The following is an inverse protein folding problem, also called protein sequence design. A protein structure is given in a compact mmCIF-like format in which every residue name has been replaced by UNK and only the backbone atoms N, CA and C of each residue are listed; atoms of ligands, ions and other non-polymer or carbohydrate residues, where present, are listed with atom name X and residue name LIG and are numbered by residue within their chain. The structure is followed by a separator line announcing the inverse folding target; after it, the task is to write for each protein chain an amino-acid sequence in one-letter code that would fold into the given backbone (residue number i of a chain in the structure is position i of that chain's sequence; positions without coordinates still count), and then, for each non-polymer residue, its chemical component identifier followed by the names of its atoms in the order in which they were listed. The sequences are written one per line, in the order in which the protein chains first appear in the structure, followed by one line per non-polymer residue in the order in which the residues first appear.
data_IF_808215030675
#
_entry.id   IF_808215030675
#
_cell.length_a   1.000
_cell.length_b   1.000
_cell.length_c   1.000
_cell.angle_alpha   90.00
_cell.angle_beta   90.00
_cell.angle_gamma   90.00
#
_symmetry.space_group_name_H-M   'P 1'
#
loop_
_entity.id
_entity.type
_entity.pdbx_description
1 polymer ?
#
# COMPACT_ATOMS: atom_id res chain seq x y z
N UNK A 1 8.95 5.71 2.89
CA UNK A 1 7.57 5.76 3.84
C UNK A 1 6.48 4.39 3.18
N UNK A 2 5.76 3.90 3.96
CA UNK A 2 4.85 3.02 4.19
C UNK A 2 3.63 3.18 2.83
N UNK A 3 3.72 2.98 1.88
CA UNK A 3 2.93 2.90 0.50
C UNK A 3 2.58 2.35 -0.16
N UNK A 4 1.08 2.25 -0.77
CA UNK A 4 0.86 0.92 -1.68
C UNK A 4 0.46 1.92 -3.30
N UNK A 5 1.06 1.66 -4.19
CA UNK A 5 0.76 1.94 -4.99
C UNK A 5 1.04 3.85 -4.69
N UNK A 6 1.87 4.58 -4.65
CA UNK A 6 2.04 5.97 -4.36
C UNK A 6 1.12 6.37 -3.08
N UNK A 7 0.00 5.53 -2.49
CA UNK A 7 -1.04 6.15 -1.29
C UNK A 7 0.17 5.65 -0.09
N UNK A 8 -0.12 6.61 0.87
CA UNK A 8 0.07 6.42 2.04
C UNK A 8 -0.60 5.68 2.63
N UNK A 9 0.04 4.74 3.63
CA UNK A 9 -0.74 3.86 4.53
C UNK A 9 -1.05 4.12 6.15
N UNK A 10 -2.28 4.54 6.31
CA UNK A 10 -2.30 5.35 7.64
C UNK A 10 -2.16 3.81 9.06
N UNK A 11 -3.21 2.80 8.54
CA UNK A 11 -3.49 1.52 9.20
C UNK A 11 -3.62 0.42 8.42
N UNK A 12 -3.70 -0.60 8.86
CA UNK A 12 -4.12 -1.64 8.51
C UNK A 12 -5.35 -1.96 7.64
N UNK A 13 -6.53 -1.55 8.39
CA UNK A 13 -7.58 -1.29 7.68
C UNK A 13 -7.90 -0.77 6.51
N UNK A 14 -7.14 0.29 6.22
CA UNK A 14 -6.90 1.19 4.95
C UNK A 14 -6.18 0.44 4.08
N UNK A 15 -4.84 -0.33 4.42
CA UNK A 15 -4.70 -1.21 3.61
C UNK A 15 -5.14 -2.64 3.10
N UNK A 16 -6.36 -3.34 3.89
CA UNK A 16 -6.83 -4.16 3.38
C UNK A 16 -7.75 -3.01 2.50
N UNK A 17 -8.40 -2.11 2.41
CA UNK A 17 -9.10 -1.31 1.71
C UNK A 17 -8.08 -0.89 0.26
N UNK A 18 -7.43 -0.67 0.36
CA UNK A 18 -6.59 -0.47 -1.13
C UNK A 18 -6.48 -1.61 -1.75
N UNK A 19 -6.06 -2.75 -1.26
CA UNK A 19 -5.67 -4.05 -1.79
C UNK A 19 -6.84 -5.05 -2.26
N UNK A 20 -8.24 -4.60 -1.57
CA UNK A 20 -9.54 -5.04 -1.99
C UNK A 20 -9.88 -4.20 -3.18
N UNK A 21 -9.41 -2.89 -2.98
CA UNK A 21 -10.45 -2.22 -4.76
C UNK A 21 -9.62 -2.05 -5.43
N UNK A 22 -8.44 -2.27 -5.21
CA UNK A 22 -7.58 -2.38 -6.46
C UNK A 22 -7.90 -2.98 -7.62
N UNK A 23 -7.80 -1.87 -9.03
CA UNK A 23 -7.77 -2.46 -10.42
C UNK A 23 -6.95 -2.64 -11.00
N UNK A 24 -5.51 -2.05 -10.69
CA UNK A 24 -4.40 -2.41 -11.53
C UNK A 24 -3.88 -3.34 -11.40
N UNK A 25 -3.42 -3.76 -12.33
CA UNK A 25 -2.61 -5.17 -12.67
C UNK A 25 -1.75 -5.45 -11.68
N UNK A 26 -1.06 -4.63 -10.98
CA UNK A 26 0.25 -4.99 -10.04
C UNK A 26 -0.48 -3.82 -8.70
N UNK A 27 0.51 -4.64 -7.24
CA UNK A 27 0.10 -3.67 -6.10
C UNK A 27 1.99 -3.71 -6.06
N UNK A 28 2.23 -2.18 -6.18
CA UNK A 28 3.73 -2.05 -5.42
C UNK A 28 3.37 -1.74 -4.41
N UNK A 29 4.17 -2.26 -2.82
CA UNK A 29 4.45 -1.74 -2.11
C UNK A 29 5.67 -1.15 -1.58
N UNK A 30 5.57 -0.01 -1.53
CA UNK A 30 7.20 0.78 -0.64
C UNK A 30 6.99 0.80 0.34
N UNK A 31 7.96 0.13 0.56
CA UNK A 31 8.40 -0.03 2.46
C UNK A 31 9.45 0.70 2.66
N UNK A 32 9.83 1.19 3.54
CA UNK A 32 11.39 2.01 3.78
C UNK A 32 12.43 1.15 3.94
N UNK A 33 13.80 1.35 3.30
CA UNK A 33 14.37 0.30 3.54
C UNK A 33 15.30 0.56 5.05
N UNK A 34 14.54 1.19 5.91
CA UNK A 34 15.45 0.59 7.05
C UNK A 34 14.90 -0.65 8.02
N UNK A 35 15.91 -1.62 7.82
CA UNK A 35 16.15 -2.67 8.57
C UNK A 35 15.57 -2.62 9.87
#
# INVERSE_FOLDING_TARGET
ARKVNDVEVENLKHLCGLVENCIDKWIRFDLDEDR
#
